data_IF_268869999069
#
_entry.id   IF_268869999069
#
_cell.length_a   1.000
_cell.length_b   1.000
_cell.length_c   1.000
_cell.angle_alpha   90.00
_cell.angle_beta   90.00
_cell.angle_gamma   90.00
#
_symmetry.space_group_name_H-M   'P 1'
#
loop_
_entity.id
_entity.type
_entity.pdbx_description
1 polymer ?
#
# COMPACT_ATOMS: atom_id res chain seq x y z
N UNK A 1 5.65 2.99 10.29
CA UNK A 1 4.32 3.97 9.81
C UNK A 1 3.89 3.61 8.54
N UNK A 2 4.79 2.67 7.94
CA UNK A 2 4.68 2.20 6.22
C UNK A 2 3.61 1.79 5.85
N UNK A 3 3.34 0.29 6.39
CA UNK A 3 2.33 -0.15 5.88
C UNK A 3 0.65 0.48 6.08
N UNK A 4 0.85 1.42 7.19
CA UNK A 4 -0.20 2.45 6.60
C UNK A 4 -0.64 3.40 6.16
N UNK A 5 0.63 3.88 5.65
CA UNK A 5 0.38 4.66 4.58
C UNK A 5 0.11 3.80 3.17
N UNK A 6 0.47 2.43 3.11
CA UNK A 6 0.18 1.88 1.90
C UNK A 6 -0.97 1.49 1.88
N UNK A 7 -1.94 1.06 3.08
CA UNK A 7 -3.29 0.78 3.58
C UNK A 7 -4.37 2.26 3.31
N UNK A 8 -3.52 3.21 3.50
CA UNK A 8 -4.42 4.51 3.39
C UNK A 8 -4.40 4.52 1.75
N UNK A 9 -3.23 4.83 1.31
CA UNK A 9 -2.87 4.90 -0.35
C UNK A 9 -4.26 4.15 -1.07
N UNK A 10 -4.57 2.15 -0.41
CA UNK A 10 -5.41 2.04 -1.39
C UNK A 10 -6.67 2.06 -0.39
N UNK A 11 -7.06 2.87 0.56
CA UNK A 11 -8.32 3.05 0.91
C UNK A 11 -8.85 4.20 0.05
N UNK A 12 -7.36 5.08 -0.21
CA UNK A 12 -7.81 6.07 -0.65
C UNK A 12 -8.56 6.25 -2.17
N UNK A 13 -7.58 5.21 -3.07
CA UNK A 13 -7.65 4.64 -4.56
C UNK A 13 -9.16 4.19 -4.28
N UNK A 14 -9.34 3.01 -3.22
CA UNK A 14 -10.82 2.76 -3.55
C UNK A 14 -11.87 3.65 -3.03
N UNK A 15 -12.02 4.06 -2.35
CA UNK A 15 -13.01 5.30 -2.04
C UNK A 15 -13.54 6.36 -3.38
N UNK A 16 -11.99 6.62 -4.24
CA UNK A 16 -12.26 7.41 -5.61
C UNK A 16 -13.25 6.26 -6.48
N UNK A 17 -12.73 5.14 -6.37
CA UNK A 17 -12.97 4.07 -7.60
C UNK A 17 -15.00 3.83 -7.18
N UNK A 18 -15.52 3.94 -5.87
CA UNK A 18 -16.67 3.10 -5.41
C UNK A 18 -17.47 4.05 -5.13
N UNK A 19 -16.84 6.30 -5.29
CA UNK A 19 -17.76 6.79 -5.66
C UNK A 19 -17.78 7.39 -6.94
N UNK A 20 -17.58 6.69 -8.16
CA UNK A 20 -17.76 6.36 -9.48
C UNK A 20 -18.68 5.37 -9.53
N UNK A 21 -18.36 4.48 -8.95
CA UNK A 21 -19.23 3.06 -9.49
C UNK A 21 -21.16 3.42 -8.54
N UNK A 22 -21.84 3.27 -9.28
CA UNK A 22 -23.32 2.98 -9.09
C UNK A 22 -23.93 2.12 -8.31
N UNK A 23 -23.41 1.72 -6.94
CA UNK A 23 -23.35 0.77 -6.31
C UNK A 23 -24.06 1.59 -4.80
N UNK A 24 -25.08 0.64 -4.30
CA UNK A 24 -25.44 1.01 -2.35
C UNK A 24 -24.09 1.31 -1.68
N UNK A 25 -24.79 2.64 -0.46
CA UNK A 25 -23.86 2.58 0.30
C UNK A 25 -22.71 1.91 0.62
N UNK A 26 -23.45 0.39 1.37
CA UNK A 26 -22.98 -0.87 2.23
C UNK A 26 -21.77 -0.83 1.24
N UNK A 27 -22.27 -0.98 -0.20
CA UNK A 27 -20.88 -1.89 -1.16
C UNK A 27 -19.57 -0.60 -0.74
N UNK A 28 -20.47 0.46 -1.21
CA UNK A 28 -19.24 1.38 -1.31
C UNK A 28 -18.14 1.38 0.51
N UNK A 29 -18.35 1.05 0.99
CA UNK A 29 -17.97 0.76 3.04
C UNK A 29 -17.06 -0.36 2.30
N UNK A 30 -17.66 -1.11 1.87
CA UNK A 30 -17.05 -2.60 1.65
C UNK A 30 -16.01 -2.74 0.62
N UNK A 31 -15.92 -2.03 -0.80
CA UNK A 31 -15.19 -1.53 -1.52
C UNK A 31 -13.84 -0.81 -0.62
N UNK A 32 -14.38 -0.06 0.01
CA UNK A 32 -12.87 1.15 1.15
C UNK A 32 -12.39 0.18 1.59
N UNK A 33 -13.05 -0.73 1.84
CA UNK A 33 -12.00 -1.92 3.09
C UNK A 33 -11.32 -2.90 2.28
N UNK A 34 -11.82 -3.29 1.11
CA UNK A 34 -11.31 -4.07 0.22
C UNK A 34 -10.05 -3.79 -0.11
N UNK A 35 -10.19 -2.12 -0.83
CA UNK A 35 -8.99 -1.33 -0.89
C UNK A 35 -7.69 -1.51 -0.18
N UNK A 36 -8.39 -1.12 1.33
CA UNK A 36 -6.64 -1.03 2.42
C UNK A 36 -6.57 -2.38 2.74
N UNK A 37 -7.15 -3.30 2.25
CA UNK A 37 -6.78 -4.37 2.55
C UNK A 37 -5.90 -5.55 1.51
N UNK A 38 -6.39 -4.61 0.53
CA UNK A 38 -5.65 -5.06 -1.24
C UNK A 38 -4.36 -4.25 -0.80
N UNK A 39 -3.94 -2.72 -0.81
CA UNK A 39 -2.62 -2.23 -0.51
C UNK A 39 -2.00 -3.04 0.07
N UNK A 40 -2.24 -3.29 1.48
CA UNK A 40 -2.01 -3.92 2.55
C UNK A 40 -1.02 -5.32 1.80
N UNK A 41 -1.30 -6.16 1.18
CA UNK A 41 -1.55 -7.25 1.07
C UNK A 41 0.32 -7.74 0.42
N UNK A 42 0.45 -6.77 0.02
CA UNK A 42 2.35 -6.75 -0.52
C UNK A 42 3.07 -7.29 0.62
N UNK A 43 2.86 -6.64 1.74
CA UNK A 43 3.92 -6.79 2.87
C UNK A 43 3.19 -8.06 3.14
N UNK A 44 2.36 -8.74 2.67
CA UNK A 44 2.38 -10.07 3.98
C UNK A 44 2.99 -10.93 4.24
N UNK A 45 4.44 -10.91 3.29
CA UNK A 45 5.30 -11.68 3.30
C UNK A 45 6.62 -11.25 4.45
N UNK A 46 6.29 -9.78 4.94
CA UNK A 46 7.15 -9.73 5.86
C UNK A 46 7.10 -10.29 7.89
N UNK A 47 5.48 -11.10 7.24
CA UNK A 47 5.39 -12.08 8.57
C UNK A 47 6.49 -13.38 8.24
N UNK A 48 7.25 -13.60 7.32
CA UNK A 48 8.83 -14.43 7.37
C UNK A 48 9.65 -13.64 8.56
N UNK A 49 9.92 -12.22 9.58
CA UNK A 49 9.98 -11.33 9.96
C UNK A 49 9.55 -11.79 11.30
N UNK A 50 8.53 -12.73 11.53
CA UNK A 50 8.10 -12.41 12.86
C UNK A 50 9.10 -13.17 13.39
N UNK A 51 8.99 -13.12 14.85
CA UNK A 51 10.28 -13.97 15.93
C UNK A 51 9.56 -15.23 16.13
N UNK A 52 8.88 -15.58 15.58
CA UNK A 52 9.03 -17.68 15.96
C UNK A 52 8.73 -18.05 14.99
N UNK A 53 8.62 -17.29 13.59
CA UNK A 53 8.39 -17.57 12.10
C UNK A 53 9.44 -19.00 11.85
N UNK A 54 10.78 -18.45 12.18
CA UNK A 54 11.89 -20.19 11.79
C UNK A 54 11.59 -21.49 13.01
N UNK A 55 11.16 -21.18 14.40
CA UNK A 55 10.79 -22.04 15.31
C UNK A 55 9.94 -22.67 14.88
N UNK A 56 8.75 -22.17 13.64
CA UNK A 56 7.64 -22.58 13.93
C UNK A 56 7.24 -22.92 12.25
N UNK A 57 6.87 -22.09 11.49
CA UNK A 57 6.41 -22.19 9.96
C UNK A 57 7.69 -22.77 9.35
N UNK A 58 8.98 -22.00 9.82
CA UNK A 58 10.12 -22.35 9.14
C UNK A 58 10.60 -23.49 9.65
N UNK A 59 10.71 -24.52 10.53
CA UNK A 59 10.78 -25.77 10.85
C UNK A 59 9.83 -27.04 10.74
N UNK A 60 8.22 -26.38 10.52
CA UNK A 60 7.38 -27.01 10.04
C UNK A 60 7.45 -27.45 8.34
N UNK A 61 7.99 -26.40 7.89
CA UNK A 61 8.17 -26.60 6.12
C UNK A 61 9.70 -27.02 6.17
N UNK A 62 10.62 -27.27 6.70
CA UNK A 62 11.85 -27.88 6.64
C UNK A 62 12.75 -26.61 5.71
N UNK A 63 12.55 -25.24 6.01
CA UNK A 63 13.25 -24.16 5.34
C UNK A 63 14.71 -24.43 5.87
N UNK A 64 15.61 -24.60 4.98
CA UNK A 64 17.00 -24.38 5.08
C UNK A 64 17.34 -22.39 4.84
N UNK A 65 16.54 -21.72 4.95
CA UNK A 65 16.72 -20.39 5.08
C UNK A 65 15.99 -19.84 6.29
N UNK A 66 16.44 -18.62 7.15
CA UNK A 66 16.16 -18.37 8.13
C UNK A 66 15.13 -16.72 7.49
N UNK A 67 13.97 -16.54 8.36
CA UNK A 67 12.54 -15.58 8.19
C UNK A 67 13.48 -14.45 7.41
N UNK A 68 14.76 -13.58 7.95
CA UNK A 68 15.25 -12.96 7.99
C UNK A 68 16.17 -13.01 6.57
N UNK A 69 16.62 -14.09 6.05
CA UNK A 69 17.38 -14.12 4.68
C UNK A 69 16.18 -14.20 3.96
N UNK A 70 14.87 -14.85 4.16
CA UNK A 70 14.06 -14.52 3.07
C UNK A 70 13.72 -13.34 2.88
N UNK A 71 13.55 -12.61 3.60
CA UNK A 71 13.03 -11.24 3.65
C UNK A 71 13.83 -10.15 2.67
N UNK A 72 15.19 -10.30 3.06
CA UNK A 72 15.87 -9.50 2.62
C UNK A 72 16.30 -10.25 1.25
N UNK A 73 16.67 -11.39 0.54
CA UNK A 73 16.42 -12.17 -0.07
C UNK A 73 16.54 -11.70 -1.61
N UNK A 74 16.43 -12.28 -1.98
CA UNK A 74 15.99 -11.95 -3.74
C UNK A 74 15.35 -13.59 -4.29
N UNK A 75 14.75 -14.07 -3.31
CA UNK A 75 14.16 -15.21 -4.00
C UNK A 75 12.36 -14.91 -4.43
N UNK A 76 11.91 -15.52 -4.86
CA UNK A 76 10.66 -14.96 -5.47
C UNK A 76 9.62 -15.02 -5.17
N UNK A 77 9.65 -15.37 -3.62
CA UNK A 77 9.14 -15.30 -2.37
C UNK A 77 9.21 -14.48 -1.68
N UNK A 78 10.29 -13.54 -1.68
CA UNK A 78 11.10 -12.73 -0.72
C UNK A 78 10.31 -11.60 -0.77
N UNK A 79 10.22 -10.40 0.33
CA UNK A 79 9.50 -9.14 0.30
C UNK A 79 9.58 -8.44 -1.16
N UNK A 80 10.43 -8.05 -2.07
CA UNK A 80 10.15 -7.17 -3.16
C UNK A 80 10.56 -8.29 -4.20
N UNK A 81 10.02 -9.63 -4.59
CA UNK A 81 9.63 -10.52 -5.13
C UNK A 81 8.30 -11.19 -5.59
N UNK A 82 7.58 -11.86 -6.08
CA UNK A 82 6.78 -11.85 -6.35
C UNK A 82 5.22 -11.04 -6.10
N UNK A 83 4.91 -11.27 -5.15
CA UNK A 83 3.98 -9.94 -4.04
C UNK A 83 4.30 -8.80 -4.61
N UNK A 84 5.49 -8.19 -4.52
CA UNK A 84 5.64 -6.91 -5.56
C UNK A 84 5.68 -7.17 -7.28
N UNK A 85 4.45 -7.42 -6.97
CA UNK A 85 4.33 -7.21 -9.47
C UNK A 85 2.96 -7.28 -9.36
N UNK A 86 2.87 -6.82 -11.01
CA UNK A 86 1.79 -6.64 -11.78
C UNK A 86 0.81 -7.96 -11.80
N UNK A 87 1.69 -8.78 -11.79
CA UNK A 87 1.50 -10.43 -12.22
C UNK A 87 0.50 -10.99 -10.62
N UNK A 88 1.02 -10.35 -9.41
CA UNK A 88 0.74 -10.33 -7.66
C UNK A 88 -0.93 -9.93 -8.13
N UNK A 89 -0.77 -8.40 -8.26
CA UNK A 89 -1.66 -8.06 -8.44
C UNK A 89 -3.34 -8.48 -8.95
N UNK A 90 -2.84 -9.26 -10.18
CA UNK A 90 -3.94 -10.01 -11.22
C UNK A 90 -4.24 -11.30 -10.55
N UNK A 91 -3.14 -11.82 -9.99
CA UNK A 91 -3.71 -13.01 -9.30
C UNK A 91 -4.26 -13.31 -7.59
N UNK A 92 -3.64 -12.19 -7.23
CA UNK A 92 -4.44 -12.03 -5.71
C UNK A 92 -6.06 -11.64 -5.57
N UNK A 93 -6.04 -10.54 -6.57
CA UNK A 93 -7.59 -10.22 -6.96
C UNK A 93 -8.17 -11.32 -7.11
N UNK A 94 -8.29 -12.40 -8.60
CA UNK A 94 -9.10 -13.00 -8.62
C UNK A 94 -8.79 -14.34 -7.67
N UNK A 95 -7.82 -14.48 -7.15
CA UNK A 95 -7.90 -15.62 -5.55
C UNK A 95 -9.16 -15.01 -4.93
N UNK A 96 -8.91 -13.48 -4.50
CA UNK A 96 -10.46 -12.93 -3.37
C UNK A 96 -10.78 -13.08 -4.37
N UNK A 97 -11.86 -12.97 -5.14
CA UNK A 97 -12.40 -12.93 -5.84
C UNK A 97 -13.85 -14.23 -5.76
N UNK A 98 -12.54 -15.32 -6.08
CA UNK A 98 -13.02 -17.17 -6.29
C UNK A 98 -13.86 -17.32 -4.65
N UNK A 99 -12.60 -16.82 -3.76
CA UNK A 99 -13.02 -16.94 -2.01
C UNK A 99 -13.98 -16.24 -1.59
N UNK A 100 -14.74 -14.71 -2.78
CA UNK A 100 -15.63 -14.07 -2.32
C UNK A 100 -16.60 -14.72 -3.25
N UNK A 101 -16.74 -16.18 -3.93
CA UNK A 101 -17.85 -16.84 -4.71
C UNK A 101 -18.75 -17.60 -3.82
N UNK A 102 -17.45 -18.02 -2.06
CA UNK A 102 -17.13 -18.98 -1.43
C UNK A 102 -19.10 -18.74 -0.43
N UNK A 103 -19.18 -17.43 -0.37
CA UNK A 103 -20.49 -16.51 -0.14
C UNK A 103 -21.38 -16.19 -0.78
N UNK A 104 -21.08 -16.64 -2.05
CA UNK A 104 -22.48 -16.54 -3.19
C UNK A 104 -22.64 -17.71 -4.05
N UNK A 105 -22.80 -18.88 -2.78
CA UNK A 105 -22.56 -20.07 -3.40
C UNK A 105 -23.91 -20.38 -4.41
N UNK A 106 -25.01 -19.74 -3.91
CA UNK A 106 -26.39 -19.83 -5.00
C UNK A 106 -26.21 -19.60 -6.50
N UNK A 107 -25.38 -18.58 -6.76
CA UNK A 107 -25.21 -17.98 -8.01
C UNK A 107 -24.60 -18.60 -8.99
N UNK A 108 -24.62 -18.83 -10.22
CA UNK A 108 -23.99 -19.09 -11.09
C UNK A 108 -22.48 -18.55 -11.24
N UNK A 109 -21.36 -19.19 -11.70
CA UNK A 109 -20.22 -18.32 -12.12
C UNK A 109 -20.35 -17.21 -13.07
N UNK A 110 -21.15 -17.43 -14.10
CA UNK A 110 -20.81 -16.91 -15.28
C UNK A 110 -21.71 -15.75 -15.13
N UNK A 111 -22.79 -15.91 -14.00
CA UNK A 111 -23.65 -14.27 -13.55
C UNK A 111 -23.08 -13.82 -12.43
N UNK A 112 -22.39 -14.69 -11.47
CA UNK A 112 -21.19 -13.65 -10.54
C UNK A 112 -19.85 -12.84 -11.59
N UNK A 113 -19.29 -13.68 -12.07
CA UNK A 113 -18.24 -12.74 -12.78
C UNK A 113 -18.84 -11.70 -13.92
N UNK A 114 -19.66 -12.09 -14.44
CA UNK A 114 -20.21 -10.60 -15.35
C UNK A 114 -20.78 -9.76 -14.18
N UNK A 115 -21.54 -9.86 -13.43
CA UNK A 115 -21.91 -9.01 -12.34
C UNK A 115 -21.27 -7.24 -12.28
N UNK A 116 -21.62 -6.49 -12.26
CA UNK A 116 -21.03 -4.93 -12.19
C UNK A 116 -20.35 -4.95 -10.73
N UNK A 117 -20.76 -5.33 -10.06
CA UNK A 117 -20.36 -5.35 -8.27
C UNK A 117 -19.03 -6.29 -8.74
N UNK A 118 -19.03 -7.63 -9.08
CA UNK A 118 -17.67 -7.90 -9.08
C UNK A 118 -16.53 -8.01 -10.15
N UNK A 119 -16.63 -6.77 -10.85
CA UNK A 119 -15.65 -6.09 -11.82
C UNK A 119 -15.56 -5.15 -11.11
N UNK A 120 -16.28 -4.36 -10.42
CA UNK A 120 -16.12 -3.03 -9.70
C UNK A 120 -14.93 -3.68 -8.54
N UNK A 121 -15.49 -4.78 -7.35
CA UNK A 121 -14.19 -5.30 -6.48
C UNK A 121 -13.28 -5.77 -7.30
N UNK A 122 -12.63 -6.35 -8.45
CA UNK A 122 -11.56 -6.72 -9.10
C UNK A 122 -10.90 -5.31 -9.55
N UNK A 123 -11.92 -3.88 -10.13
CA UNK A 123 -10.88 -2.97 -10.67
C UNK A 123 -10.26 -2.12 -8.62
N UNK A 124 -11.21 -2.64 -7.99
CA UNK A 124 -10.83 -1.77 -6.35
C UNK A 124 -9.38 -2.46 -6.04
N UNK A 125 -9.60 -3.43 -6.18
CA UNK A 125 -8.52 -4.77 -5.46
C UNK A 125 -6.77 -4.39 -6.22
N UNK A 126 -6.84 -4.72 -7.65
CA UNK A 126 -6.11 -4.55 -8.45
C UNK A 126 -5.62 -3.33 -8.28
N UNK A 127 -6.72 -1.86 -8.39
CA UNK A 127 -5.96 -0.77 -8.62
C UNK A 127 -5.35 -0.20 -7.03
N UNK A 128 -5.81 -0.98 -6.04
CA UNK A 128 -5.48 -0.15 -4.66
C UNK A 128 -4.02 -0.97 -4.62
N UNK A 129 -3.82 -2.07 -5.08
CA UNK A 129 -2.39 -2.96 -4.80
C UNK A 129 -1.00 -2.13 -5.98
N UNK A 130 -1.67 -1.63 -6.74
CA UNK A 130 -1.05 -0.89 -7.92
C UNK A 130 -0.73 0.16 -7.13
N UNK A 131 -1.71 0.67 -6.19
CA UNK A 131 -1.00 2.17 -5.12
C UNK A 131 -0.02 1.68 -4.27
N UNK A 132 0.11 0.53 -3.91
CA UNK A 132 1.23 0.29 -2.81
C UNK A 132 2.61 0.28 -3.72
N UNK A 133 2.54 -0.46 -4.99
CA UNK A 133 3.75 -0.90 -5.48
C UNK A 133 4.07 0.55 -6.01
N UNK A 134 3.52 1.94 -6.52
CA UNK A 134 3.79 2.81 -7.14
C UNK A 134 4.31 3.48 -5.56
N UNK A 135 3.82 3.52 -4.18
CA UNK A 135 4.78 4.14 -3.27
C UNK A 135 5.81 3.55 -3.13
N UNK A 136 5.89 2.13 -3.28
CA UNK A 136 7.86 1.76 -2.79
C UNK A 136 8.54 1.73 -4.34
N UNK A 137 8.12 2.77 -5.53
CA UNK A 137 9.04 2.98 -7.15
C UNK A 137 10.05 4.09 -6.21
N UNK A 138 9.59 5.01 -5.34
CA UNK A 138 10.31 6.09 -4.45
C UNK A 138 11.04 6.15 -3.40
N UNK A 139 11.06 4.77 -2.94
CA UNK A 139 11.79 4.31 -1.79
C UNK A 139 13.41 3.90 -2.13
N UNK A 140 14.58 3.78 -1.46
CA UNK A 140 15.96 2.88 -1.55
C UNK A 140 16.11 1.98 -2.67
N UNK A 141 16.82 1.23 -3.32
CA UNK A 141 16.41 -0.17 -3.72
C UNK A 141 16.66 -1.36 -2.46
N UNK A 142 17.65 -0.50 -1.21
CA UNK A 142 17.94 -1.48 -0.54
C UNK A 142 18.87 -2.72 -1.05
N UNK A 143 18.45 -4.00 -0.14
CA UNK A 143 18.92 -4.99 -0.22
C UNK A 143 18.31 -6.11 -2.11
N UNK A 144 16.74 -5.48 -2.20
CA UNK A 144 16.74 -5.96 -3.36
C UNK A 144 16.47 -5.53 -4.52
N UNK A 145 17.52 -4.04 -4.86
CA UNK A 145 17.56 -3.22 -6.08
C UNK A 145 15.84 -2.99 -6.28
N UNK A 146 15.40 -2.30 -5.37
CA UNK A 146 13.82 -2.07 -5.96
C UNK A 146 12.74 -2.77 -5.72
N UNK A 147 12.03 -2.96 -6.83
CA UNK A 147 10.68 -3.84 -6.62
C UNK A 147 10.91 -4.57 -7.86
N UNK A 148 10.27 -6.30 -7.89
CA UNK A 148 10.02 -7.52 -9.12
C UNK A 148 8.80 -6.94 -9.99
N UNK A 149 8.51 -5.34 -10.33
CA UNK A 149 7.18 -5.26 -11.08
C UNK A 149 6.67 -6.02 -11.95
N UNK A 150 7.62 -6.56 -13.06
CA UNK A 150 7.09 -7.39 -14.14
C UNK A 150 7.94 -8.70 -13.90
N UNK A 151 7.44 -9.70 -12.98
CA UNK A 151 7.70 -11.23 -12.46
C UNK A 151 7.15 -11.91 -13.61
N UNK A 152 7.94 -12.56 -14.75
CA UNK A 152 9.20 -13.66 -13.87
C UNK A 152 10.34 -13.24 -13.96
N UNK A 153 10.54 -11.74 -14.99
CA UNK A 153 11.67 -11.17 -14.91
C UNK A 153 12.35 -10.79 -14.01
N UNK A 154 13.88 -10.97 -13.93
CA UNK A 154 15.01 -11.16 -13.07
C UNK A 154 15.05 -9.45 -12.89
N UNK A 155 14.06 -8.81 -13.79
CA UNK A 155 14.43 -6.92 -13.58
C UNK A 155 13.79 -6.37 -12.50
N UNK A 156 14.59 -5.60 -11.66
CA UNK A 156 13.87 -4.58 -10.22
C UNK A 156 13.35 -3.25 -10.80
N UNK A 157 12.88 -2.44 -10.44
CA UNK A 157 12.60 -1.75 -10.88
C UNK A 157 12.05 -0.83 -9.70
N UNK A 158 12.54 0.66 -9.73
CA UNK A 158 12.03 1.28 -8.59
C UNK A 158 13.45 1.73 -7.62
N UNK A 159 13.16 1.87 -6.79
CA UNK A 159 14.73 2.12 -5.61
C UNK A 159 15.19 3.78 -6.07
N UNK A 160 14.68 4.29 -6.58
CA UNK A 160 15.18 5.64 -6.55
C UNK A 160 15.60 6.45 -5.55
N UNK A 161 15.62 6.17 -4.35
CA UNK A 161 15.78 6.91 -2.69
C UNK A 161 15.54 8.59 -2.91
N UNK A 162 14.06 8.25 -3.38
CA UNK A 162 13.64 10.43 -3.14
C UNK A 162 13.39 10.14 -1.71
N UNK A 163 12.47 9.40 -1.17
CA UNK A 163 12.45 8.77 0.23
C UNK A 163 12.52 8.09 0.78
N UNK A 164 12.84 8.22 2.71
CA UNK A 164 13.27 7.06 2.90
C UNK A 164 12.42 5.73 3.45
N UNK A 165 12.20 5.17 3.97
CA UNK A 165 11.73 3.53 3.92
C UNK A 165 10.56 3.98 5.04
N UNK A 166 10.24 4.59 6.20
CA UNK A 166 9.73 4.16 7.64
C UNK A 166 9.15 5.24 7.90
N UNK A 167 9.74 6.69 7.54
CA UNK A 167 9.38 7.46 8.52
C UNK A 167 8.61 9.06 7.86
N UNK A 168 7.97 8.43 6.81
CA UNK A 168 7.52 9.50 5.59
C UNK A 168 6.12 10.15 6.52
N UNK A 169 5.77 10.93 7.52
CA UNK A 169 5.01 11.27 8.17
C UNK A 169 4.08 12.47 7.68
N UNK A 170 4.49 13.10 6.52
CA UNK A 170 3.95 14.24 5.80
C UNK A 170 3.20 13.83 4.87
N UNK A 171 3.86 12.24 4.12
CA UNK A 171 2.94 11.64 3.15
C UNK A 171 1.72 10.81 3.47
N UNK A 172 2.36 10.10 4.82
CA UNK A 172 0.90 10.05 5.68
C UNK A 172 0.04 10.48 6.61
N UNK A 173 0.25 11.87 6.60
CA UNK A 173 -0.65 13.46 7.30
C UNK A 173 -1.53 13.55 5.30
N UNK A 174 -0.83 13.35 4.40
CA UNK A 174 -1.63 14.00 2.58
C UNK A 174 -2.76 12.70 3.15
N UNK A 175 -2.19 11.52 2.62
CA UNK A 175 -3.14 10.52 2.84
C UNK A 175 -4.24 10.63 3.34
N UNK A 176 -3.93 10.46 5.27
CA UNK A 176 -5.14 10.46 6.01
C UNK A 176 -6.11 11.83 6.10
N UNK A 177 -5.41 12.86 5.46
CA UNK A 177 -6.37 14.35 5.03
C UNK A 177 -7.49 13.78 3.85
N UNK A 178 -6.58 13.24 2.77
CA UNK A 178 -7.79 12.45 1.22
C UNK A 178 -8.36 11.45 1.94
N UNK A 179 -8.38 10.72 2.82
CA UNK A 179 -9.04 9.71 3.07
C UNK A 179 -10.10 10.44 3.92
N UNK A 180 -10.09 11.24 4.81
CA UNK A 180 -11.31 11.83 5.07
C UNK A 180 -11.97 13.00 4.36
N UNK A 181 -11.38 13.35 3.70
CA UNK A 181 -12.53 14.20 2.72
C UNK A 181 -13.12 13.68 1.59
N UNK A 182 -12.54 12.10 1.28
CA UNK A 182 -13.04 11.40 0.43
C UNK A 182 -14.24 10.50 1.10
N UNK A 183 -13.90 9.62 2.05
CA UNK A 183 -15.00 9.20 3.01
C UNK A 183 -16.15 10.23 3.54
N UNK A 184 -15.76 11.38 3.84
CA UNK A 184 -16.70 12.17 4.51
C UNK A 184 -17.78 12.73 2.95
N UNK A 185 -17.00 12.82 2.04
CA UNK A 185 -17.51 13.10 0.39
C UNK A 185 -18.78 12.31 0.27
N UNK A 186 -18.03 10.73 -0.04
CA UNK A 186 -18.99 9.48 -0.08
C UNK A 186 -19.98 9.57 1.05
N UNK A 187 -20.09 9.31 2.50
CA UNK A 187 -21.45 9.20 3.47
C UNK A 187 -22.43 10.27 3.06
N UNK A 188 -21.85 12.38 3.46
CA UNK A 188 -22.69 12.75 3.78
C UNK A 188 -23.02 13.29 2.44
N UNK A 189 -22.64 13.58 1.57
CA UNK A 189 -23.52 14.04 -0.16
C UNK A 189 -24.19 13.32 -0.11
N UNK A 190 -25.84 13.29 -0.35
CA UNK A 190 -26.48 12.76 -0.52
C UNK A 190 -26.45 12.37 -2.39
N UNK A 191 -27.05 10.88 -2.27
CA UNK A 191 -27.12 10.24 -3.76
C UNK A 191 -27.77 11.27 -4.88
N UNK A 192 -28.71 12.04 -4.85
CA UNK A 192 -29.69 12.87 -5.47
C UNK A 192 -28.36 14.05 -6.10
N UNK A 193 -27.03 14.06 -5.66
CA UNK A 193 -26.06 15.32 -5.92
C UNK A 193 -24.59 13.88 -6.58
N UNK A 194 -25.09 12.87 -7.07
CA UNK A 194 -23.93 12.21 -7.74
C UNK A 194 -23.00 12.85 -8.72
N UNK A 195 -23.07 13.17 -9.50
CA UNK A 195 -22.60 13.76 -10.44
C UNK A 195 -21.45 14.74 -9.86
N UNK A 196 -21.88 15.77 -8.82
CA UNK A 196 -21.23 16.84 -8.11
C UNK A 196 -20.32 15.76 -7.14
N UNK A 197 -20.71 14.83 -6.49
CA UNK A 197 -20.36 13.70 -6.03
C UNK A 197 -19.08 12.99 -6.47
N UNK A 198 -19.11 12.71 -7.75
CA UNK A 198 -17.99 11.90 -8.38
C UNK A 198 -17.01 12.83 -8.83
N UNK A 199 -17.78 14.32 -9.16
CA UNK A 199 -16.36 15.24 -9.72
C UNK A 199 -15.22 15.74 -8.11
N UNK A 200 -16.58 15.86 -7.08
CA UNK A 200 -15.64 16.48 -6.25
C UNK A 200 -14.70 15.07 -5.62
N UNK A 201 -14.95 13.65 -5.59
CA UNK A 201 -14.15 13.08 -4.90
C UNK A 201 -12.81 12.87 -6.04
N UNK A 202 -13.54 12.73 -7.34
CA UNK A 202 -11.81 13.08 -7.93
C UNK A 202 -11.09 14.18 -7.74
N UNK A 203 -11.51 15.39 -7.79
CA UNK A 203 -10.68 16.32 -7.58
C UNK A 203 -9.70 16.14 -5.92
N UNK A 204 -10.38 15.99 -5.02
CA UNK A 204 -9.74 15.58 -4.22
C UNK A 204 -8.85 14.13 -4.27
N UNK A 205 -9.18 13.00 -4.51
CA UNK A 205 -7.83 12.01 -5.16
C UNK A 205 -6.82 12.53 -6.22
N UNK A 206 -7.24 13.46 -7.01
CA UNK A 206 -5.96 13.67 -8.23
C UNK A 206 -5.31 14.98 -7.52
N UNK A 207 -5.68 15.90 -6.24
CA UNK A 207 -5.00 16.63 -5.75
C UNK A 207 -4.21 16.10 -4.48
N UNK A 208 -5.00 15.03 -3.97
CA UNK A 208 -4.10 14.12 -3.00
C UNK A 208 -2.91 13.46 -3.58
N UNK A 209 -2.93 13.31 -4.60
CA UNK A 209 -1.86 12.20 -5.40
C UNK A 209 -0.73 13.56 -5.96
N UNK A 210 -1.17 14.53 -6.38
CA UNK A 210 0.06 15.55 -6.86
C UNK A 210 0.35 16.59 -5.70
N UNK A 211 0.12 16.38 -4.64
CA UNK A 211 0.64 17.06 -3.50
C UNK A 211 1.55 15.90 -2.67
N UNK A 212 1.35 14.31 -2.64
CA UNK A 212 2.02 13.65 -2.74
C UNK A 212 3.82 13.22 -3.64
N UNK A 213 2.97 13.64 -4.69
CA UNK A 213 4.34 13.09 -5.76
C UNK A 213 5.21 14.34 -5.68
N UNK A 214 4.39 15.57 -5.45
CA UNK A 214 5.40 16.99 -5.08
C UNK A 214 6.08 17.09 -3.80
N UNK A 215 5.27 16.33 -2.50
CA UNK A 215 6.14 15.94 -1.52
C UNK A 215 7.73 15.41 -1.23
N UNK A 216 7.30 14.48 -2.34
CA UNK A 216 8.48 13.07 -2.60
C UNK A 216 9.43 13.45 -3.51
N UNK A 217 8.64 14.60 -4.62
CA UNK A 217 10.04 14.83 -5.99
C UNK A 217 10.64 16.22 -5.56
N UNK A 218 10.18 16.79 -4.03
CA UNK A 218 11.21 18.14 -3.65
C UNK A 218 12.20 17.84 -2.54
N UNK A 219 12.27 16.37 -2.29
CA UNK A 219 12.91 15.95 -1.35
C UNK A 219 14.48 16.37 -1.91
N UNK A 220 15.31 16.73 -0.51
CA UNK A 220 16.70 17.38 -1.03
C UNK A 220 17.81 16.34 -0.67
N UNK A 221 17.60 15.31 -0.08
CA UNK A 221 18.59 14.03 -0.18
C UNK A 221 18.06 13.17 -0.66
N UNK A 222 19.26 12.19 -1.20
CA UNK A 222 19.10 11.14 -2.27
C UNK A 222 19.09 10.01 -1.18
N UNK A 223 18.74 9.02 -1.26
CA UNK A 223 18.35 8.37 -0.38
C UNK A 223 18.93 7.34 -1.76
N UNK A 224 19.37 6.61 -2.03
CA UNK A 224 19.18 5.61 -3.44
C UNK A 224 20.77 5.11 -3.00
N UNK A 225 20.30 3.91 -2.87
CA UNK A 225 21.50 2.36 -2.42
C UNK A 225 21.30 0.83 -3.23
N UNK A 226 21.79 0.14 -3.47
CA UNK A 226 21.69 -0.99 -3.76
C UNK A 226 22.56 -1.77 -2.68
N UNK A 227 21.68 -2.84 -1.87
CA UNK A 227 22.29 -4.03 -1.59
C UNK A 227 22.32 -3.57 -0.03
N UNK A 228 23.79 -3.76 0.68
CA UNK A 228 23.38 -2.67 2.15
C UNK A 228 24.59 -1.85 2.00
N UNK A 229 24.04 -0.85 2.79
CA UNK A 229 24.74 0.68 3.23
C UNK A 229 25.09 0.85 4.74
N UNK A 230 26.53 1.28 4.56
CA UNK A 230 27.12 1.98 6.14
C UNK A 230 26.77 3.07 6.38
N UNK A 231 26.00 3.81 5.67
CA UNK A 231 25.16 5.14 5.97
C UNK A 231 23.35 4.88 6.87
N UNK A 232 23.45 3.98 7.14
CA UNK A 232 21.79 3.72 7.19
C UNK A 232 21.42 4.36 8.50
N UNK A 233 22.59 4.77 9.32
CA UNK A 233 22.02 5.57 10.11
C UNK A 233 22.01 7.01 10.17
N UNK A 234 22.79 7.19 9.14
CA UNK A 234 22.74 8.81 8.62
C UNK A 234 21.61 9.04 7.60
N UNK A 235 20.71 8.46 6.86
CA UNK A 235 20.07 8.00 6.10
C UNK A 235 18.77 8.56 6.72
N UNK A 236 18.64 7.40 7.88
CA UNK A 236 17.50 7.52 8.94
C UNK A 236 17.34 8.74 9.89
N UNK A 237 18.44 9.44 10.07
CA UNK A 237 18.85 10.35 10.73
C UNK A 237 18.19 12.06 9.97
N UNK A 238 19.06 11.55 8.71
CA UNK A 238 18.53 12.77 7.76
C UNK A 238 17.08 12.78 7.09
N UNK A 239 16.34 11.66 7.10
CA UNK A 239 15.21 11.45 6.75
C UNK A 239 14.04 12.29 8.40
N UNK A 240 14.64 11.47 9.48
CA UNK A 240 14.04 12.19 10.44
C UNK A 240 13.79 13.84 10.73
N UNK A 241 15.03 14.56 10.35
CA UNK A 241 15.23 16.07 10.46
C UNK A 241 14.52 16.57 9.27
N UNK A 242 14.34 15.89 8.15
CA UNK A 242 13.68 16.99 7.05
C UNK A 242 12.49 16.55 7.52
N UNK A 243 11.39 15.14 7.94
CA UNK A 243 10.46 15.53 8.85
C UNK A 243 10.21 16.03 9.84
N UNK A 244 10.80 16.97 10.41
CA UNK A 244 10.57 17.59 11.82
C UNK A 244 10.78 18.81 11.11
N UNK A 245 11.68 19.20 10.13
CA UNK A 245 11.50 20.88 9.45
C UNK A 245 9.96 20.83 8.75
N UNK A 246 9.62 19.72 7.85
CA UNK A 246 8.48 19.64 6.99
C UNK A 246 7.21 19.72 8.09
N UNK A 247 7.18 19.29 9.31
CA UNK A 247 5.97 19.24 9.81
C UNK A 247 6.48 20.25 11.23
N UNK A 248 7.07 20.75 11.11
CA UNK A 248 7.67 21.46 12.44
C UNK A 248 7.79 20.60 13.82
N UNK A 249 8.04 21.12 15.02
CA UNK A 249 8.51 20.04 16.36
C UNK A 249 7.17 19.45 16.90
N UNK A 250 5.75 20.54 17.05
CA UNK A 250 4.99 19.79 17.89
C UNK A 250 4.29 18.39 17.05
N UNK A 251 4.03 18.94 15.82
CA UNK A 251 3.21 17.88 15.34
C UNK A 251 4.32 16.71 15.27
N UNK A 252 5.65 16.73 14.32
CA UNK A 252 6.44 15.50 14.60
C UNK A 252 6.43 14.83 15.81
N UNK A 253 6.43 15.89 16.94
CA UNK A 253 7.29 14.86 18.07
C UNK A 253 6.18 13.66 18.55
N UNK A 254 4.68 14.76 18.11
CA UNK A 254 3.56 13.21 18.59
C UNK A 254 3.52 12.55 17.19
N UNK A 255 3.82 12.66 15.87
CA UNK A 255 3.69 11.53 14.88
C UNK A 255 4.97 10.68 15.52
N UNK A 256 5.87 11.03 15.93
CA UNK A 256 6.81 9.86 15.78
C UNK A 256 6.98 9.11 17.36
N UNK A 257 6.31 9.80 18.31
CA UNK A 257 5.64 9.07 19.27
C UNK A 257 4.21 8.13 19.11
N UNK A 258 3.45 8.32 18.47
CA UNK A 258 2.20 7.31 18.07
C UNK A 258 2.92 6.24 16.92
N UNK A 259 4.13 6.94 16.12
CA UNK A 259 5.08 5.62 15.71
C UNK A 259 5.43 4.49 16.44
N UNK A 260 6.48 4.72 17.27
CA UNK A 260 7.03 4.45 18.10
C UNK A 260 6.04 3.60 19.35
N UNK A 261 4.69 3.94 19.14
CA UNK A 261 3.42 3.24 20.23
C UNK A 261 3.13 1.57 19.09
N UNK A 262 3.37 2.30 17.81
CA UNK A 262 2.70 0.95 17.15
C UNK A 262 3.08 -0.52 17.60
N UNK A 263 2.45 -1.33 17.94
CA UNK A 263 2.96 -2.32 18.65
C UNK A 263 3.26 -3.52 17.26
N UNK A 264 3.56 -2.94 16.02
CA UNK A 264 4.05 -4.11 14.64
C UNK A 264 5.26 -3.60 14.30
N UNK A 265 5.84 -3.16 14.61
CA UNK A 265 7.38 -3.13 13.44
C UNK A 265 7.56 -4.35 12.50
N UNK A 266 6.85 -3.28 11.08
CA UNK A 266 6.85 -3.44 10.29
C UNK A 266 8.32 -2.20 10.20
#
# INVERSE_FOLDING_TARGET
MDILIHTLSGTATAACIAACAHTATRNRARLILTGGFAAAFPDIDAFSLWSKFDSTIGKWLGLSASGHDIYFGKRWYSHHGFFHSILAAVFVALCYLLIRKLWHRKEAFTSYSSSSLTKITFAVFFCAYLSHLAGDLPTPGGPWDGIRLFFPFSVYVGGWGYIWWWNNYDVFLCLLATNILLITGIFLIPVRFNTFLKRAVLVVYITGCILICYSIGNRKEDFAYSGNTLRYNYYEKVSMQEQFRILGPPLYRYLLKTDRRLPIHF
#
